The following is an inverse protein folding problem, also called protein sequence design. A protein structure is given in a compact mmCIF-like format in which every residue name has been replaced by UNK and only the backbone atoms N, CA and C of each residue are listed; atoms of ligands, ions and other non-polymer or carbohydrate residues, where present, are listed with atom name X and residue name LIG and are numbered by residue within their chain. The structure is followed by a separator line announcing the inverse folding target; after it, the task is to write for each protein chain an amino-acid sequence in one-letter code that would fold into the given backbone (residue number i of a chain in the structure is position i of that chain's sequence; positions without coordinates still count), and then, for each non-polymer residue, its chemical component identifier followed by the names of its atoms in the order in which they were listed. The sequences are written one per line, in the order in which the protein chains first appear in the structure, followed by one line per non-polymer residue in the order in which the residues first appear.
data_IF_308203023864
#
_entry.id   IF_308203023864
#
_cell.length_a   1.000
_cell.length_b   1.000
_cell.length_c   1.000
_cell.angle_alpha   90.00
_cell.angle_beta   90.00
_cell.angle_gamma   90.00
#
_symmetry.space_group_name_H-M   'P 1'
#
loop_
_entity.id
_entity.type
_entity.pdbx_description
1 polymer ?
#
# COMPACT_ATOMS: atom_id res chain seq x y z
N UNK A 1 -6.76 -25.85 -5.01
CA UNK A 1 -5.60 -25.87 -4.03
C UNK A 1 -5.35 -24.49 -2.99
N UNK A 2 -5.46 -23.57 -3.52
CA UNK A 2 -5.74 -21.99 -2.43
C UNK A 2 -6.62 -22.62 -1.11
N UNK A 3 -7.38 -23.00 -1.45
CA UNK A 3 -8.81 -23.19 -0.38
C UNK A 3 -7.72 -24.38 0.86
N UNK A 4 -6.40 -25.05 -0.27
CA UNK A 4 -6.26 -26.31 1.75
C UNK A 4 -4.97 -25.52 1.75
N UNK A 5 -4.31 -24.19 0.92
CA UNK A 5 -3.37 -23.94 2.04
C UNK A 5 -3.83 -22.31 2.59
N UNK A 6 -4.89 -22.42 2.40
CA UNK A 6 -5.68 -21.34 3.33
C UNK A 6 -5.96 -22.07 4.43
N UNK A 7 -7.07 -23.64 4.72
CA UNK A 7 -6.98 -24.83 5.94
C UNK A 7 -5.87 -24.63 6.23
N UNK A 8 -4.74 -24.81 6.06
CA UNK A 8 -3.72 -25.34 6.41
C UNK A 8 -3.08 -24.17 7.20
N UNK A 9 -3.21 -22.95 6.32
CA UNK A 9 -2.47 -21.57 7.46
C UNK A 9 -3.67 -21.88 8.52
N UNK A 10 -4.79 -21.72 8.51
CA UNK A 10 -5.55 -21.84 10.29
C UNK A 10 -5.14 -22.66 11.03
N UNK A 11 -5.09 -24.07 10.02
CA UNK A 11 -4.46 -25.10 11.54
C UNK A 11 -3.33 -25.25 12.09
N UNK A 12 -2.45 -24.29 11.66
CA UNK A 12 -1.31 -24.27 11.76
C UNK A 12 -0.16 -22.87 12.29
N UNK A 13 -1.33 -22.31 12.59
CA UNK A 13 -1.36 -20.55 12.82
C UNK A 13 -0.48 -20.25 13.91
N UNK A 14 -0.28 -21.16 14.70
CA UNK A 14 1.03 -21.08 15.97
C UNK A 14 2.69 -21.68 15.76
N UNK A 15 2.60 -21.98 14.21
CA UNK A 15 3.59 -22.45 14.07
C UNK A 15 4.05 -21.23 12.94
N UNK A 16 4.87 -20.31 13.34
CA UNK A 16 5.39 -19.30 12.77
C UNK A 16 6.31 -19.65 11.49
N UNK A 17 7.24 -20.75 11.54
CA UNK A 17 7.79 -21.57 10.24
C UNK A 17 6.66 -21.58 9.35
N UNK A 18 5.97 -22.41 9.35
CA UNK A 18 4.66 -22.95 8.37
C UNK A 18 4.19 -21.69 7.92
N UNK A 19 4.19 -20.89 8.88
CA UNK A 19 2.73 -19.49 8.36
C UNK A 19 3.84 -18.72 7.81
N UNK A 20 5.33 -18.67 8.00
CA UNK A 20 5.73 -17.48 7.18
C UNK A 20 6.04 -18.18 5.59
N UNK A 21 6.38 -19.39 5.44
CA UNK A 21 6.10 -20.15 4.49
C UNK A 21 5.12 -20.23 3.53
N UNK A 22 3.75 -20.40 4.27
CA UNK A 22 2.24 -20.01 3.24
C UNK A 22 2.43 -18.84 3.08
N UNK A 23 2.56 -17.90 3.70
CA UNK A 23 2.73 -16.29 3.29
C UNK A 23 3.70 -16.33 1.94
N UNK A 24 4.70 -16.56 1.88
CA UNK A 24 5.87 -16.72 0.92
C UNK A 24 5.21 -17.43 -0.32
N UNK A 25 4.03 -18.60 -0.39
CA UNK A 25 3.75 -19.61 -0.95
C UNK A 25 2.81 -18.53 -1.75
N UNK A 26 1.60 -17.56 -1.05
CA UNK A 26 1.35 -17.16 -1.50
C UNK A 26 1.17 -15.38 -2.35
N UNK A 27 2.73 -15.48 -1.74
CA UNK A 27 3.07 -14.14 -2.32
C UNK A 27 3.70 -14.16 -3.66
N UNK A 28 4.47 -15.67 -3.87
CA UNK A 28 4.41 -16.23 -5.52
C UNK A 28 3.48 -16.66 -6.16
N UNK A 29 2.36 -16.89 -5.42
CA UNK A 29 1.02 -16.76 -6.58
C UNK A 29 0.48 -15.68 -6.98
N UNK A 30 0.51 -14.67 -6.24
CA UNK A 30 0.56 -13.27 -6.40
C UNK A 30 1.09 -12.39 -7.35
N UNK A 31 2.10 -12.60 -7.30
CA UNK A 31 3.52 -12.25 -8.27
C UNK A 31 3.16 -12.80 -10.26
N UNK A 32 2.26 -14.19 -9.76
CA UNK A 32 2.07 -14.73 -11.28
C UNK A 32 0.93 -14.37 -11.86
N UNK A 33 0.51 -14.06 -13.04
CA UNK A 33 -0.52 -13.40 -13.73
C UNK A 33 -1.86 -14.70 -13.89
N UNK A 34 -1.00 -15.59 -14.24
CA UNK A 34 -2.50 -16.88 -14.33
C UNK A 34 -2.71 -17.30 -12.95
N UNK A 35 -2.44 -16.80 -11.58
CA UNK A 35 -2.76 -17.12 -10.61
C UNK A 35 -3.10 -16.31 -9.82
N UNK A 36 -2.44 -14.98 -9.73
CA UNK A 36 -3.04 -13.50 -8.81
C UNK A 36 -4.66 -13.77 -9.12
N UNK A 37 -5.47 -13.97 -9.87
CA UNK A 37 -6.73 -13.23 -10.43
C UNK A 37 -7.56 -14.36 -9.18
N UNK A 38 -6.86 -15.42 -9.83
CA UNK A 38 -7.75 -16.70 -8.60
C UNK A 38 -7.22 -16.42 -7.08
N UNK A 39 -6.45 -16.02 -6.87
CA UNK A 39 -5.80 -15.69 -5.45
C UNK A 39 -6.78 -14.51 -4.93
N UNK A 40 -7.23 -13.45 -5.88
CA UNK A 40 -7.93 -12.74 -5.53
C UNK A 40 -9.22 -12.74 -5.39
N UNK A 41 -9.65 -13.27 -6.47
CA UNK A 41 -10.88 -13.95 -6.59
C UNK A 41 -11.40 -15.06 -5.63
N UNK A 42 -10.47 -15.31 -5.16
CA UNK A 42 -11.48 -17.11 -3.90
C UNK A 42 -11.91 -16.25 -2.78
N UNK A 43 -12.89 -17.07 -2.25
CA UNK A 43 -13.64 -16.75 -1.28
C UNK A 43 -13.45 -15.20 -0.69
N UNK A 44 -14.27 -13.93 -0.90
CA UNK A 44 -14.08 -12.96 -0.31
C UNK A 44 -12.44 -12.40 0.21
N UNK A 45 -11.57 -12.88 -0.68
CA UNK A 45 -10.18 -12.75 -0.67
C UNK A 45 -9.72 -13.11 0.58
N UNK A 46 -10.07 -14.26 0.89
CA UNK A 46 -10.07 -14.60 2.30
C UNK A 46 -8.02 -14.82 2.94
N UNK A 47 -7.74 -15.04 1.88
CA UNK A 47 -6.04 -15.27 2.69
C UNK A 47 -5.38 -13.56 2.50
N UNK A 48 -5.85 -12.82 1.50
CA UNK A 48 -5.48 -11.26 1.58
C UNK A 48 -6.11 -10.46 3.83
N UNK A 49 -7.18 -10.88 3.79
CA UNK A 49 -7.51 -10.79 4.75
C UNK A 49 -6.93 -11.10 5.63
N UNK A 50 -6.29 -12.62 6.12
CA UNK A 50 -5.21 -13.16 6.54
C UNK A 50 -4.01 -12.19 6.84
N UNK A 51 -3.56 -12.28 5.77
CA UNK A 51 -2.28 -10.84 5.54
C UNK A 51 -2.82 -9.31 5.94
N UNK A 52 -4.24 -8.91 6.14
CA UNK A 52 -4.47 -7.77 6.73
C UNK A 52 -3.62 -7.41 7.79
N UNK A 53 -4.62 -9.14 9.05
CA UNK A 53 -4.20 -9.38 10.27
C UNK A 53 -2.58 -9.50 10.41
N UNK A 54 -1.96 -10.07 9.69
CA UNK A 54 -0.70 -10.38 10.25
C UNK A 54 0.78 -9.27 9.39
N UNK A 55 -0.04 -8.41 9.25
CA UNK A 55 0.69 -7.05 8.93
C UNK A 55 1.02 -6.60 10.40
N UNK A 56 0.39 -6.66 10.93
CA UNK A 56 1.15 -6.53 13.08
C UNK A 56 1.23 -7.37 13.46
N UNK A 57 1.91 -8.47 13.17
CA UNK A 57 2.63 -9.82 13.79
C UNK A 57 3.71 -9.08 14.97
N UNK A 58 4.08 -9.97 15.75
CA UNK A 58 4.87 -9.84 16.89
C UNK A 58 6.05 -10.30 16.01
N UNK A 59 6.30 -11.47 15.08
CA UNK A 59 6.76 -11.97 14.42
C UNK A 59 7.34 -11.04 13.45
N UNK A 60 8.44 -10.20 13.23
CA UNK A 60 9.12 -9.07 12.43
C UNK A 60 8.90 -9.94 10.89
N UNK A 61 9.36 -11.30 10.87
CA UNK A 61 9.57 -12.00 9.60
C UNK A 61 8.03 -11.84 8.50
N UNK A 62 7.29 -12.63 9.46
CA UNK A 62 5.57 -12.68 9.71
C UNK A 62 5.47 -11.39 8.87
N UNK A 63 4.61 -10.31 10.04
CA UNK A 63 4.88 -8.84 9.38
C UNK A 63 5.23 -8.63 7.84
N UNK A 64 6.53 -8.55 7.89
CA UNK A 64 7.16 -8.15 6.66
C UNK A 64 6.93 -8.71 5.34
N UNK A 65 7.01 -10.33 6.06
CA UNK A 65 5.99 -11.06 4.17
C UNK A 65 5.02 -10.60 4.24
N UNK A 66 4.01 -10.66 5.32
CA UNK A 66 2.49 -10.15 4.81
C UNK A 66 2.32 -8.44 4.34
N UNK A 67 3.51 -7.85 4.62
CA UNK A 67 3.57 -6.47 4.27
C UNK A 67 3.63 -6.39 2.52
N UNK A 68 5.16 -7.41 2.33
CA UNK A 68 5.41 -7.13 1.18
C UNK A 68 4.44 -8.24 0.05
N UNK A 69 3.49 -8.93 0.48
CA UNK A 69 2.51 -9.62 -0.58
C UNK A 69 1.12 -8.71 -0.50
N UNK A 70 1.20 -7.67 0.40
CA UNK A 70 -0.37 -6.58 0.39
C UNK A 70 0.39 -5.89 -0.56
N UNK A 71 1.28 -5.50 -0.88
CA UNK A 71 1.96 -4.12 -1.56
C UNK A 71 2.06 -4.71 -3.04
N UNK A 72 1.85 -6.46 -3.34
CA UNK A 72 1.77 -6.39 -4.74
C UNK A 72 -0.29 -6.98 -4.85
N UNK A 73 -0.59 -7.02 -3.80
CA UNK A 73 -2.27 -7.01 -3.68
C UNK A 73 -2.93 -5.55 -4.68
N UNK A 74 -2.18 -5.01 -3.45
CA UNK A 74 -2.33 -3.24 -3.91
C UNK A 74 -2.14 -2.89 -5.58
N UNK A 75 -0.79 -3.44 -5.93
CA UNK A 75 -0.72 -3.08 -7.52
C UNK A 75 -1.63 -4.06 -8.42
N UNK A 76 -1.95 -5.23 -7.98
CA UNK A 76 -2.54 -5.92 -9.07
C UNK A 76 -4.32 -5.29 -9.08
N UNK A 77 -4.47 -4.88 -7.97
CA UNK A 77 -5.92 -3.77 -7.50
C UNK A 77 -5.98 -2.48 -8.08
N UNK A 78 -4.85 -1.61 -8.26
CA UNK A 78 -4.61 -0.59 -9.38
C UNK A 78 -4.62 -0.86 -10.77
N UNK A 79 -3.93 -1.61 -11.29
CA UNK A 79 -4.17 -2.58 -12.91
C UNK A 79 -5.73 -2.87 -13.12
N UNK A 80 -6.33 -3.50 -11.95
CA UNK A 80 -7.55 -3.97 -12.07
C UNK A 80 -8.47 -2.43 -12.40
N UNK A 81 -8.35 -1.35 -11.65
CA UNK A 81 -9.35 -0.62 -11.61
C UNK A 81 -8.69 0.51 -12.60
N UNK A 82 -7.49 0.72 -13.65
CA UNK A 82 -7.50 1.07 -14.74
C UNK A 82 -7.94 0.24 -15.87
N UNK A 83 -8.45 -0.44 -15.67
CA UNK A 83 -9.06 -1.41 -17.39
C UNK A 83 -10.25 -1.34 -17.06
N UNK A 84 -10.99 -0.99 -15.42
CA UNK A 84 -12.62 -0.62 -15.50
C UNK A 84 -12.72 0.45 -15.79
N UNK A 85 -12.39 1.27 -15.30
CA UNK A 85 -12.67 3.01 -15.40
C UNK A 85 -12.17 3.77 -16.17
N UNK A 86 -13.17 4.52 -17.34
CA UNK A 86 -12.98 5.00 -18.47
C UNK A 86 -12.76 6.36 -17.94
N UNK A 87 -13.04 6.95 -16.46
CA UNK A 87 -13.11 8.10 -15.84
C UNK A 87 -11.46 8.04 -15.00
N UNK A 88 -10.68 8.84 -14.89
CA UNK A 88 -9.57 9.39 -14.59
C UNK A 88 -10.26 9.57 -13.03
N UNK A 89 -9.53 9.44 -12.11
CA UNK A 89 -9.30 9.76 -10.28
C UNK A 89 -10.18 9.19 -9.59
N UNK A 90 -11.57 7.74 -9.53
CA UNK A 90 -11.90 7.51 -8.15
C UNK A 90 -12.17 6.02 -8.41
N UNK A 91 -11.40 4.74 -9.12
CA UNK A 91 -11.83 3.52 -8.57
C UNK A 91 -10.98 2.91 -7.68
N UNK A 92 -11.24 3.54 -6.47
CA UNK A 92 -10.52 2.88 -5.15
C UNK A 92 -10.97 1.86 -5.33
N UNK A 93 -10.22 0.91 -5.69
CA UNK A 93 -11.04 -0.93 -5.08
C UNK A 93 -11.05 -0.64 -3.30
N UNK A 94 -12.17 -1.21 -2.77
CA UNK A 94 -12.28 -1.40 -1.35
C UNK A 94 -11.48 -1.92 -0.65
N UNK A 95 -10.30 -3.45 -1.60
CA UNK A 95 -9.26 -4.04 -1.26
C UNK A 95 -8.34 -3.05 -0.98
N UNK A 96 -7.86 -2.42 -1.95
CA UNK A 96 -7.06 -1.11 -2.26
C UNK A 96 -6.66 -0.59 -0.94
N UNK A 97 -8.01 0.26 -0.61
CA UNK A 97 -8.09 1.09 0.91
C UNK A 97 -8.26 0.22 1.79
N UNK A 98 -8.09 -0.82 2.25
CA UNK A 98 -8.07 -1.65 3.30
C UNK A 98 -6.52 -1.88 3.27
N UNK A 99 -5.73 -2.34 2.47
CA UNK A 99 -4.65 -2.33 2.32
C UNK A 99 -3.68 -1.28 3.03
N UNK A 100 -4.08 -0.33 2.30
CA UNK A 100 -3.09 0.93 2.78
C UNK A 100 -3.44 1.58 3.86
N UNK A 101 -4.86 1.43 4.37
CA UNK A 101 -5.40 1.68 5.91
C UNK A 101 -4.33 0.93 6.83
N UNK A 102 -4.53 -0.61 6.61
CA UNK A 102 -3.67 -1.65 7.63
C UNK A 102 -2.36 -1.42 7.71
N UNK A 103 -1.35 -0.67 6.54
CA UNK A 103 -0.26 -0.17 6.43
C UNK A 103 0.00 0.88 6.94
N UNK A 104 -0.87 1.89 6.63
CA UNK A 104 -0.52 2.98 7.85
C UNK A 104 -0.92 2.98 9.56
N UNK A 105 -1.88 1.72 9.60
CA UNK A 105 -2.10 1.50 11.21
C UNK A 105 -1.02 1.31 11.24
N UNK A 106 -0.13 -0.09 10.79
CA UNK A 106 0.84 -0.85 11.20
C UNK A 106 2.02 0.46 11.73
N UNK A 107 2.22 1.11 10.54
CA UNK A 107 3.35 1.86 10.72
C UNK A 107 3.29 2.70 11.91
N UNK A 108 1.90 3.78 12.51
CA UNK A 108 1.83 4.56 13.01
C UNK A 108 1.75 3.57 14.48
N UNK A 109 1.61 2.23 14.47
CA UNK A 109 2.04 1.50 15.63
C UNK A 109 3.45 1.40 16.24
N UNK A 110 3.91 0.98 14.98
CA UNK A 110 5.69 0.78 15.12
C UNK A 110 6.35 1.74 15.79
N UNK A 111 5.84 3.50 15.02
CA UNK A 111 6.34 4.82 15.76
C UNK A 111 5.84 5.14 16.95
N UNK A 112 4.41 4.62 17.18
CA UNK A 112 4.21 5.29 19.06
C UNK A 112 5.22 4.29 19.75
N UNK A 113 5.42 2.72 19.36
CA UNK A 113 6.12 2.08 20.34
C UNK A 113 7.41 2.58 20.77
N UNK A 114 7.91 3.04 19.27
CA UNK A 114 9.64 3.83 19.33
C UNK A 114 9.63 4.43 19.77
N UNK A 115 8.74 6.02 19.89
CA UNK A 115 8.58 7.10 20.58
C UNK A 115 8.41 6.62 22.47
N UNK A 116 7.49 5.39 22.58
CA UNK A 116 7.22 5.46 23.83
C UNK A 116 8.45 4.78 24.58
N UNK A 117 9.38 4.42 24.21
CA UNK A 117 10.61 3.66 24.46
C UNK A 117 11.85 4.56 24.42
N UNK A 118 11.46 5.42 23.29
CA UNK A 118 12.56 6.66 23.54
C UNK A 118 12.08 7.76 24.52
N UNK A 119 10.66 7.61 25.10
CA UNK A 119 10.26 8.90 25.81
C UNK A 119 10.64 8.22 27.23
N UNK A 120 10.53 6.89 27.61
CA UNK A 120 10.80 5.90 29.22
C UNK A 120 12.62 6.27 28.92
N UNK A 121 13.39 6.49 27.92
CA UNK A 121 15.00 6.58 28.12
C UNK A 121 15.13 7.84 28.57
N UNK A 122 13.97 9.04 27.96
CA UNK A 122 14.86 10.26 28.45
C UNK A 122 14.08 10.66 30.26
N UNK A 123 13.25 9.70 30.63
CA UNK A 123 13.18 10.05 32.17
C UNK A 123 14.05 9.21 33.41
N UNK A 124 14.64 8.13 32.53
CA UNK A 124 16.07 7.19 33.71
C UNK A 124 17.40 8.17 33.38
N UNK A 125 17.64 9.18 33.75
CA UNK A 125 19.23 9.58 33.38
C UNK A 125 20.34 8.46 33.38
N UNK A 126 21.77 8.54 32.22
CA UNK A 126 22.79 8.49 32.76
C UNK A 126 23.75 8.02 31.68
N UNK A 127 24.92 8.35 32.65
CA UNK A 127 25.90 9.29 31.75
C UNK A 127 26.16 9.31 30.34
N UNK A 128 26.73 10.01 30.09
CA UNK A 128 27.62 9.09 28.46
C UNK A 128 29.01 8.80 28.92
N UNK A 129 29.10 7.90 28.67
CA UNK A 129 30.73 7.18 28.32
C UNK A 129 30.30 6.58 27.09
N UNK A 130 30.87 6.92 25.57
CA UNK A 130 31.24 6.59 24.13
C UNK A 130 31.77 4.96 24.45
N UNK A 131 30.95 4.49 23.97
CA UNK A 131 31.45 3.40 23.42
C UNK A 131 30.53 2.69 21.99
N UNK A 132 30.90 3.12 20.59
CA UNK A 132 30.33 2.85 18.98
C UNK A 132 30.26 1.64 19.00
N UNK A 133 28.46 1.10 19.12
CA UNK A 133 28.03 0.04 18.90
C UNK A 133 27.79 0.35 17.81
N UNK A 134 28.46 -0.34 16.72
CA UNK A 134 28.19 -0.85 15.34
C UNK A 134 25.96 -1.07 15.45
N UNK A 135 25.53 -0.78 14.86
CA UNK A 135 24.41 -1.08 14.61
C UNK A 135 23.85 -1.73 13.19
N UNK A 136 24.24 -2.86 12.87
CA UNK A 136 24.16 -3.44 11.82
C UNK A 136 22.65 -3.46 11.19
N UNK A 137 21.68 -3.65 12.39
CA UNK A 137 20.39 -3.89 12.24
C UNK A 137 19.50 -2.81 11.65
N UNK A 138 19.89 -1.44 11.24
CA UNK A 138 19.07 -0.37 11.17
C UNK A 138 19.02 -0.68 9.19
N UNK A 139 19.61 -1.54 8.40
CA UNK A 139 19.87 -1.23 6.78
C UNK A 139 18.63 -2.15 6.10
N UNK A 140 17.84 -3.04 7.30
CA UNK A 140 17.04 -3.89 6.67
C UNK A 140 15.67 -3.49 7.11
N UNK A 141 15.81 -2.53 8.20
CA UNK A 141 14.49 -1.58 8.86
C UNK A 141 14.17 -0.74 7.92
N UNK A 142 15.35 -0.26 7.28
CA UNK A 142 15.55 1.36 6.57
C UNK A 142 14.93 0.78 5.07
N UNK A 143 14.76 -0.53 4.56
CA UNK A 143 14.55 -1.39 3.53
C UNK A 143 12.53 -1.36 2.97
N UNK A 144 12.84 -1.66 4.61
CA UNK A 144 10.94 -1.93 4.82
C UNK A 144 10.53 -0.67 5.14
N UNK A 145 11.21 0.63 5.46
CA UNK A 145 10.95 2.02 5.62
C UNK A 145 10.20 2.47 4.15
N UNK A 146 11.68 2.23 3.22
CA UNK A 146 11.58 2.62 1.91
C UNK A 146 10.70 1.94 0.70
N UNK A 147 10.04 1.08 1.23
CA UNK A 147 8.98 0.38 0.22
C UNK A 147 7.40 1.05 0.93
N UNK A 148 7.37 1.06 1.98
CA UNK A 148 6.35 1.73 2.49
C UNK A 148 6.08 3.31 2.26
N UNK A 149 6.79 3.86 2.33
CA UNK A 149 7.27 5.82 1.76
C UNK A 149 7.20 5.80 0.47
N UNK A 150 7.73 5.00 -0.69
CA UNK A 150 7.98 5.04 -2.15
C UNK A 150 6.21 4.85 -2.62
N UNK A 151 5.74 4.30 -1.98
CA UNK A 151 4.13 4.41 -2.57
C UNK A 151 3.49 5.41 -2.04
N UNK A 152 3.76 5.82 -1.18
CA UNK A 152 3.07 6.65 -1.24
C UNK A 152 3.11 8.49 -1.77
N UNK A 153 4.54 8.38 -2.28
CA UNK A 153 5.03 9.19 -2.75
C UNK A 153 4.31 8.78 -4.51
N UNK A 154 4.74 7.86 -4.95
CA UNK A 154 4.22 7.40 -6.12
C UNK A 154 2.64 7.59 -6.37
N UNK A 155 1.94 7.64 -5.34
CA UNK A 155 0.48 8.59 -4.83
C UNK A 155 0.67 9.82 -5.28
N UNK A 156 1.35 10.13 -4.71
CA UNK A 156 1.40 11.84 -4.92
C UNK A 156 1.97 12.17 -6.07
N UNK A 157 2.87 12.09 -6.38
CA UNK A 157 3.33 12.36 -7.48
C UNK A 157 2.14 12.26 -8.89
N UNK A 158 1.32 11.29 -9.25
CA UNK A 158 0.15 10.53 -10.23
C UNK A 158 -0.43 11.98 -9.81
N UNK A 159 -1.29 11.99 -8.62
CA UNK A 159 -2.30 13.21 -8.07
C UNK A 159 -1.74 14.48 -8.71
N UNK A 160 -0.81 15.13 -8.70
CA UNK A 160 -0.36 16.01 -8.70
C UNK A 160 0.09 16.63 -10.51
N UNK A 161 0.45 15.42 -11.41
CA UNK A 161 0.52 15.58 -12.85
C UNK A 161 -0.70 15.85 -13.03
N UNK A 162 -1.83 15.48 -12.51
CA UNK A 162 -3.39 15.84 -13.48
C UNK A 162 -3.79 16.75 -13.45
N UNK A 163 -3.07 17.91 -12.68
CA UNK A 163 -3.54 19.08 -12.45
C UNK A 163 -3.54 20.60 -13.52
N UNK A 164 -2.36 19.95 -13.63
CA UNK A 164 -1.79 21.05 -14.50
C UNK A 164 -1.66 20.85 -15.95
N UNK A 165 -2.35 19.60 -16.35
CA UNK A 165 -2.51 19.29 -18.02
C UNK A 165 -3.96 19.91 -18.45
N UNK A 166 -5.01 20.26 -17.39
CA UNK A 166 -6.14 20.84 -17.72
C UNK A 166 -6.51 21.92 -18.11
N UNK A 167 -5.86 23.20 -17.70
CA UNK A 167 -6.10 24.44 -17.60
C UNK A 167 -6.02 25.38 -19.17
N UNK A 168 -5.24 25.08 -19.79
CA UNK A 168 -4.55 25.42 -21.26
C UNK A 168 -5.79 25.45 -22.20
N UNK A 169 -7.30 25.53 -22.23
CA UNK A 169 -8.22 25.38 -23.46
C UNK A 169 -9.27 26.37 -23.38
N UNK A 170 -9.48 27.46 -22.44
CA UNK A 170 -9.87 28.72 -23.28
C UNK A 170 -9.23 29.94 -23.02
N UNK A 171 -9.12 30.40 -23.97
CA UNK A 171 -8.58 31.79 -24.67
C UNK A 171 -8.60 31.75 -25.96
N UNK A 172 -9.94 31.32 -26.96
CA UNK A 172 -10.33 32.47 -28.29
C UNK A 172 -11.74 32.63 -28.46
N UNK A 173 -12.41 33.25 -28.23
CA UNK A 173 -13.18 34.77 -28.86
C UNK A 173 -14.22 34.71 -28.35
N UNK A 174 -15.19 35.81 -28.29
CA UNK A 174 -15.84 36.83 -28.39
C UNK A 174 -16.20 37.94 -27.77
N UNK A 175 -15.68 39.01 -28.00
CA UNK A 175 -16.33 40.37 -27.61
C UNK A 175 -16.19 41.20 -29.06
N UNK A 176 -17.33 41.13 -28.94
CA UNK A 176 -18.73 42.19 -29.77
C UNK A 176 -17.34 43.12 -30.65
N UNK A 177 -18.22 43.52 -31.74
CA UNK A 177 -19.05 44.88 -32.14
C UNK A 177 -19.29 45.17 -33.95
N UNK A 178 -20.78 45.47 -33.75
CA UNK A 178 -21.42 46.44 -34.75
C UNK A 178 -21.44 45.69 -36.45
N UNK A 179 -22.87 45.50 -37.14
CA UNK A 179 -23.01 46.69 -37.88
C UNK A 179 -24.05 46.30 -38.60
N UNK A 180 -25.30 47.14 -39.11
CA UNK A 180 -26.65 46.46 -39.13
C UNK A 180 -27.44 46.09 -40.89
N UNK A 181 -28.39 46.05 -40.92
CA UNK A 181 -29.27 46.38 -41.98
C UNK A 181 -28.96 45.30 -43.62
N UNK A 182 -29.99 44.77 -43.52
CA UNK A 182 -30.94 44.25 -45.04
C UNK A 182 -32.25 44.18 -44.61
N UNK A 183 -32.81 45.19 -45.53
CA UNK A 183 -34.58 44.78 -45.22
C UNK A 183 -34.89 43.50 -46.16
N UNK A 184 -36.18 42.59 -45.84
CA UNK A 184 -36.58 41.80 -46.98
C UNK A 184 -37.72 42.58 -47.31
N UNK A 185 -38.23 43.29 -48.71
CA UNK A 185 -39.00 43.09 -49.59
C UNK A 185 -38.74 43.27 -51.21
#
# INVERSE_FOLDING_TARGET
LLRRLIDLLTAKQEDDEIVLQLLWTFHMLLSNPETSEAVLEDQDAQVVHYMLELIRDSNPMIAGQASAALGLVAELEMVRASKVSTEPGRSTSILFDKVRQARFEAYNQAWMAEVERAGESVYYGTEHTGEEASTGSGDREMSLMHHNLAFADVLDDRLWEEEEEGDEIYSLGSSSSSAEHVTYL
#
